data_IF_133631209659
#
_entry.id   IF_133631209659
#
_cell.length_a   1.000
_cell.length_b   1.000
_cell.length_c   1.000
_cell.angle_alpha   90.00
_cell.angle_beta   90.00
_cell.angle_gamma   90.00
#
_symmetry.space_group_name_H-M   'P 1'
#
loop_
_entity.id
_entity.type
_entity.pdbx_description
1 polymer ?
#
# COMPACT_ATOMS: atom_id res chain seq x y z
N UNK A 1 -10.05 2.61 -8.03
CA UNK A 1 -9.24 3.83 -7.74
C UNK A 1 -9.50 3.92 -6.22
N UNK A 2 -8.44 3.91 -5.14
CA UNK A 2 -8.31 3.66 -3.88
C UNK A 2 -9.42 4.82 -3.28
N UNK A 3 -9.81 4.26 -2.09
CA UNK A 3 -10.71 5.68 -1.30
C UNK A 3 -10.38 5.95 0.24
N UNK A 4 -9.57 6.87 0.57
CA UNK A 4 -9.02 7.23 1.73
C UNK A 4 -9.84 6.86 2.90
N UNK A 5 -11.02 6.91 2.85
CA UNK A 5 -12.21 6.43 3.99
C UNK A 5 -12.01 4.84 4.40
N UNK A 6 -12.09 4.19 3.61
CA UNK A 6 -11.74 2.73 3.74
C UNK A 6 -10.53 2.73 4.10
N UNK A 7 -9.56 3.08 3.82
CA UNK A 7 -8.05 2.97 4.16
C UNK A 7 -8.27 2.22 5.58
N UNK A 8 -7.43 0.94 5.42
CA UNK A 8 -6.50 0.20 6.89
C UNK A 8 -6.16 1.00 8.08
N UNK A 9 -6.48 0.88 9.02
CA UNK A 9 -5.83 1.56 10.27
C UNK A 9 -5.00 1.55 10.42
N UNK A 10 -4.30 -0.51 9.85
CA UNK A 10 -2.95 -0.34 10.26
C UNK A 10 -1.66 0.46 9.45
N UNK A 11 -2.13 0.99 8.23
CA UNK A 11 -1.63 1.83 7.69
C UNK A 11 -0.48 3.01 8.77
N UNK A 12 0.67 3.27 8.07
CA UNK A 12 1.19 4.53 8.60
C UNK A 12 0.87 5.92 8.05
N UNK A 13 0.55 6.96 8.97
CA UNK A 13 -0.07 8.08 8.66
C UNK A 13 1.11 9.22 7.51
N UNK A 14 0.18 9.44 6.43
CA UNK A 14 1.03 9.65 5.22
C UNK A 14 0.14 9.66 3.92
N UNK A 15 0.78 9.70 2.64
CA UNK A 15 0.40 10.52 1.65
C UNK A 15 -0.12 8.93 1.01
N UNK A 16 0.38 7.93 1.32
CA UNK A 16 0.43 6.03 0.85
C UNK A 16 -0.13 5.57 1.93
N UNK A 17 -1.15 4.81 1.43
CA UNK A 17 -2.61 3.77 2.12
C UNK A 17 -2.79 2.67 1.12
N UNK A 18 -3.01 1.92 2.05
CA UNK A 18 -4.05 0.20 1.34
C UNK A 18 -5.17 0.45 1.91
N UNK A 19 -6.00 0.39 1.15
CA UNK A 19 -8.12 0.34 1.10
C UNK A 19 -8.21 -0.88 1.11
N UNK A 20 -9.80 -1.21 2.04
CA UNK A 20 -10.50 -2.32 2.39
C UNK A 20 -10.81 -3.03 1.19
N UNK A 21 -10.26 -2.47 -0.43
CA UNK A 21 -11.02 -3.44 -1.43
C UNK A 21 -9.22 -4.34 -1.55
N UNK A 22 -8.58 -4.35 -0.98
CA UNK A 22 -7.49 -5.35 -0.89
C UNK A 22 -7.48 -6.37 -0.74
N UNK A 23 -7.21 -7.42 -1.67
CA UNK A 23 -7.29 -8.65 -1.91
C UNK A 23 -5.83 -9.94 -1.17
N UNK A 24 -5.08 -9.38 -0.78
CA UNK A 24 -3.78 -9.73 -0.36
C UNK A 24 -3.05 -10.77 -1.58
N UNK A 25 -3.43 -9.86 -2.65
CA UNK A 25 -2.77 -10.62 -3.96
C UNK A 25 -0.63 -10.35 -3.77
N UNK A 26 -0.07 -9.85 -2.59
CA UNK A 26 1.19 -9.77 -1.96
C UNK A 26 2.06 -9.09 -3.10
N UNK A 27 1.46 -8.57 -4.76
CA UNK A 27 2.20 -8.15 -5.35
C UNK A 27 2.94 -6.31 -4.95
N UNK A 28 2.17 -6.00 -3.89
CA UNK A 28 2.59 -4.04 -3.50
C UNK A 28 3.70 -5.16 -2.30
N UNK A 29 3.71 -5.59 -1.51
CA UNK A 29 5.08 -6.46 -0.67
C UNK A 29 6.18 -6.84 -1.42
N UNK A 30 5.65 -7.06 -2.53
CA UNK A 30 7.19 -7.92 -3.29
C UNK A 30 8.08 -6.57 -4.19
N UNK A 31 6.66 -5.62 -4.76
CA UNK A 31 7.27 -4.57 -5.20
C UNK A 31 7.30 -3.84 -4.97
N UNK A 32 7.56 -3.20 -3.67
CA UNK A 32 7.74 -2.47 -2.81
C UNK A 32 8.11 -2.72 -0.75
N UNK A 33 8.89 -3.60 -0.60
CA UNK A 33 8.71 -4.77 0.44
C UNK A 33 9.06 -3.78 1.10
N UNK A 34 10.30 -2.96 1.30
CA UNK A 34 10.37 -1.32 1.96
C UNK A 34 9.13 -0.62 2.77
N UNK A 35 8.20 -0.40 2.03
CA UNK A 35 7.42 0.17 2.46
C UNK A 35 5.36 -0.34 2.49
N UNK A 36 6.07 -1.41 2.27
CA UNK A 36 4.16 -2.72 2.17
C UNK A 36 4.97 -3.62 2.82
N UNK A 37 3.60 -4.18 3.77
CA UNK A 37 4.09 -5.44 3.80
C UNK A 37 2.53 -6.51 4.54
N UNK A 38 2.62 -7.16 4.77
CA UNK A 38 1.26 -8.28 5.00
C UNK A 38 0.85 -7.87 6.78
N UNK A 39 -0.36 -7.46 6.67
CA UNK A 39 -1.06 -7.74 8.33
C UNK A 39 -1.01 -8.82 8.97
N UNK A 40 -0.10 -8.72 10.44
CA UNK A 40 -0.45 -9.87 11.12
C UNK A 40 -1.32 -11.15 11.13
N UNK A 41 -2.78 -10.38 11.11
CA UNK A 41 -4.10 -11.06 10.79
C UNK A 41 -3.58 -12.08 9.43
N UNK A 42 -3.00 -12.07 8.56
CA UNK A 42 -3.19 -12.44 7.33
C UNK A 42 -4.46 -12.05 6.59
N UNK A 43 -4.74 -10.69 6.22
CA UNK A 43 -6.24 -10.61 6.12
C UNK A 43 -5.97 -9.79 4.78
N UNK A 44 -4.78 -8.64 4.72
CA UNK A 44 -4.44 -7.83 4.17
C UNK A 44 -3.14 -7.01 4.17
N UNK A 45 -2.77 -6.47 2.96
CA UNK A 45 -1.50 -5.94 2.90
C UNK A 45 -1.67 -4.07 3.62
N UNK A 46 -0.30 -3.36 3.88
CA UNK A 46 -0.57 -2.39 4.15
C UNK A 46 0.67 -1.29 4.12
N UNK A 47 0.75 -0.37 3.85
CA UNK A 47 1.83 0.85 4.00
C UNK A 47 2.55 0.88 5.38
N UNK A 48 3.69 0.31 5.55
CA UNK A 48 3.75 -0.04 7.11
C UNK A 48 5.27 1.03 7.44
N UNK A 49 5.76 2.25 6.15
CA UNK A 49 6.48 3.34 6.06
C UNK A 49 6.01 3.77 4.66
N UNK A 50 6.52 5.04 4.69
CA UNK A 50 5.82 6.15 4.13
C UNK A 50 7.31 6.17 3.00
N UNK A 51 7.27 6.23 1.77
CA UNK A 51 8.62 6.43 1.27
C UNK A 51 9.36 7.39 1.40
N UNK A 52 10.45 7.44 1.72
CA UNK A 52 11.22 8.52 2.36
C UNK A 52 12.20 8.99 1.01
N UNK A 53 12.87 8.02 0.38
CA UNK A 53 13.37 8.24 -1.28
C UNK A 53 13.14 8.16 -2.40
N UNK A 54 14.09 8.67 -3.24
CA UNK A 54 13.37 8.75 -5.02
C UNK A 54 13.19 7.24 -4.92
N UNK A 55 13.89 6.08 -4.70
CA UNK A 55 13.60 4.97 -5.21
C UNK A 55 12.59 3.88 -4.16
N UNK A 56 12.78 4.14 -3.15
CA UNK A 56 11.01 3.78 -2.38
C UNK A 56 9.62 4.30 -3.28
N UNK A 57 9.69 5.97 -3.74
CA UNK A 57 8.52 6.35 -4.16
C UNK A 57 8.14 5.78 -5.22
N UNK A 58 9.19 5.64 -6.47
CA UNK A 58 9.51 4.97 -8.08
C UNK A 58 9.01 3.32 -7.28
N UNK A 59 9.23 2.54 -6.32
CA UNK A 59 8.11 1.24 -5.43
C UNK A 59 7.41 1.28 -5.93
N UNK A 60 6.63 2.42 -4.93
CA UNK A 60 5.68 2.97 -4.33
C UNK A 60 4.37 2.43 -5.58
N UNK A 61 5.14 3.58 -6.26
CA UNK A 61 4.14 4.13 -7.81
C UNK A 61 4.05 2.64 -8.73
N UNK A 62 5.01 2.08 -8.93
CA UNK A 62 4.83 0.59 -9.20
C UNK A 62 4.12 -0.36 -8.46
N UNK A 63 4.26 -0.29 -7.00
CA UNK A 63 3.32 -1.06 -6.30
C UNK A 63 1.67 -0.82 -6.72
N UNK A 64 1.13 0.64 -6.82
CA UNK A 64 -0.30 1.02 -7.12
C UNK A 64 -0.44 0.75 -8.39
N UNK A 65 0.35 1.07 -9.35
CA UNK A 65 -0.05 0.33 -10.95
C UNK A 65 0.07 -0.90 -10.93
N UNK A 66 0.27 -1.92 -10.65
CA UNK A 66 0.40 -3.30 -10.28
C UNK A 66 -0.40 -4.02 -9.52
N UNK A 67 -1.54 -3.03 -8.75
CA UNK A 67 -2.68 -3.51 -7.61
C UNK A 67 -3.40 -4.33 -8.23
N UNK A 68 -3.98 -4.88 -8.79
CA UNK A 68 -5.11 -5.64 -9.30
C UNK A 68 -6.71 -5.16 -9.13
N UNK A 69 -6.87 -4.31 -8.34
CA UNK A 69 -7.79 -3.87 -7.71
C UNK A 69 -8.05 -2.64 -7.35
N UNK A 70 -6.90 -1.97 -7.45
CA UNK A 70 -6.20 -0.05 -7.46
C UNK A 70 -7.27 0.17 -5.93
N UNK A 71 -6.22 -0.55 -4.92
CA UNK A 71 -6.68 -0.32 -3.39
C UNK A 71 -5.48 0.50 -2.68
N UNK A 72 -4.48 0.89 -3.50
CA UNK A 72 -3.61 1.81 -3.02
C UNK A 72 -3.69 2.91 -3.66
N UNK A 73 -3.34 3.53 -2.73
CA UNK A 73 -3.86 5.14 -3.17
C UNK A 73 -2.56 6.21 -2.49
N UNK A 74 -2.48 7.21 -2.96
CA UNK A 74 -1.32 8.21 -2.60
C UNK A 74 -1.82 9.78 -2.64
N UNK A 75 -2.92 9.44 -2.04
CA UNK A 75 -3.72 11.52 -2.10
C UNK A 75 -4.03 11.04 -0.30
N UNK A 76 -3.32 10.45 0.49
CA UNK A 76 -3.53 10.45 1.57
C UNK A 76 -2.99 11.92 2.59
#
# INVERSE_FOLDING_TARGET
>A
MADKIERYEDNVTGKWYVDKKCILCSVCSEAAPKNFKEAPSGDHDFVFKQPETDEERQQSEEAMLACPVEAIGNDG
#
